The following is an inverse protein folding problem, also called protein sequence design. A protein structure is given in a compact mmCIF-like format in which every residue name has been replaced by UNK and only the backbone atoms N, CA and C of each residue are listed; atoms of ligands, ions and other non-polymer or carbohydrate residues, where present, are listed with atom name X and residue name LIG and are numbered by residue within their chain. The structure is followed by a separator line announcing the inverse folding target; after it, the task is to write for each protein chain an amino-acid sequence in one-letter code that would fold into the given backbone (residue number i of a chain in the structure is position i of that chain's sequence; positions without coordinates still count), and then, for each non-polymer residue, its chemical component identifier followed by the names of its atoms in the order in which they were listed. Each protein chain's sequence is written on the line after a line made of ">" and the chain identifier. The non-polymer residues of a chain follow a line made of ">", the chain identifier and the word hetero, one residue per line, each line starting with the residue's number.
data_IF_059664089817
#
_entry.id   IF_059664089817
#
_cell.length_a   1.000
_cell.length_b   1.000
_cell.length_c   1.000
_cell.angle_alpha   90.00
_cell.angle_beta   90.00
_cell.angle_gamma   90.00
#
_symmetry.space_group_name_H-M   'P 1'
#
loop_
_entity.id
_entity.type
_entity.pdbx_description
1 polymer ?
#
# COMPACT_ATOMS: atom_id res chain seq x y z
N UNK A 1 -16.61 29.48 -76.15
CA UNK A 1 -15.23 30.55 -76.00
C UNK A 1 -15.31 30.77 -74.34
N UNK A 2 -14.44 30.28 -73.36
CA UNK A 2 -13.14 29.55 -73.35
C UNK A 2 -12.83 29.74 -71.81
N UNK A 3 -12.39 28.37 -71.10
CA UNK A 3 -11.14 28.28 -70.25
C UNK A 3 -11.76 28.02 -68.69
N UNK A 4 -11.69 26.40 -68.33
CA UNK A 4 -10.71 26.47 -66.93
C UNK A 4 -9.67 27.16 -66.39
N UNK A 5 -9.54 27.19 -65.45
CA UNK A 5 -9.21 26.21 -63.82
C UNK A 5 -8.62 27.64 -63.05
N UNK A 6 -9.38 27.13 -61.44
CA UNK A 6 -8.38 27.75 -60.26
C UNK A 6 -8.71 26.57 -59.37
N UNK A 7 -7.24 25.80 -59.33
CA UNK A 7 -7.17 25.19 -57.71
C UNK A 7 -6.73 26.19 -57.29
N UNK A 8 -6.77 25.91 -55.75
CA UNK A 8 -6.61 26.65 -54.54
C UNK A 8 -6.35 25.57 -53.41
N UNK A 9 -5.27 25.86 -52.73
CA UNK A 9 -4.55 25.15 -52.22
C UNK A 9 -5.32 24.36 -50.67
N UNK A 10 -5.20 23.31 -50.43
CA UNK A 10 -5.27 22.75 -48.77
C UNK A 10 -4.85 23.42 -47.75
N UNK A 11 -5.13 23.47 -46.84
CA UNK A 11 -4.49 23.47 -45.35
C UNK A 11 -4.86 22.28 -44.45
N UNK A 12 -3.59 21.19 -44.93
CA UNK A 12 -3.69 20.52 -43.64
C UNK A 12 -3.10 20.59 -42.33
N UNK A 13 -4.87 20.49 -41.83
CA UNK A 13 -5.48 20.56 -39.72
C UNK A 13 -4.40 20.18 -39.59
N UNK A 14 -3.29 19.92 -38.82
CA UNK A 14 -2.09 19.85 -37.87
C UNK A 14 -3.07 19.08 -36.84
N UNK A 15 -3.49 18.23 -36.82
CA UNK A 15 -3.94 17.24 -35.50
C UNK A 15 -3.22 16.97 -34.51
N UNK A 16 -2.68 18.54 -33.76
CA UNK A 16 -1.91 17.95 -32.65
C UNK A 16 -2.82 17.20 -31.46
N UNK A 17 -2.21 15.61 -31.87
CA UNK A 17 -2.67 14.98 -30.73
C UNK A 17 -1.78 15.04 -29.32
N UNK A 18 -2.67 16.00 -28.52
CA UNK A 18 -1.76 15.77 -27.60
C UNK A 18 -2.14 14.54 -26.70
N UNK A 19 -1.38 13.49 -26.72
CA UNK A 19 -0.69 12.35 -26.23
C UNK A 19 -0.97 12.79 -24.47
N UNK A 20 -2.04 12.33 -24.51
CA UNK A 20 -2.63 12.31 -22.49
C UNK A 20 -1.20 12.10 -21.69
N UNK A 21 -0.79 12.46 -21.15
CA UNK A 21 0.16 12.17 -19.84
C UNK A 21 -0.85 10.91 -19.66
N UNK A 22 -0.48 9.79 -19.47
CA UNK A 22 -0.97 8.29 -18.90
C UNK A 22 -0.80 8.56 -17.58
N UNK A 23 -1.51 9.27 -16.49
CA UNK A 23 -1.93 9.96 -15.36
C UNK A 23 -0.92 8.49 -14.58
N UNK A 24 0.08 8.65 -13.67
CA UNK A 24 0.22 8.14 -12.60
C UNK A 24 -1.46 7.84 -11.83
N UNK A 25 -1.88 6.66 -11.68
CA UNK A 25 -3.24 6.79 -10.59
C UNK A 25 -2.79 7.70 -9.96
N UNK A 26 -3.38 8.67 -9.30
CA UNK A 26 -3.47 9.76 -8.09
C UNK A 26 -3.16 8.61 -6.64
N UNK A 27 -2.18 9.43 -6.11
CA UNK A 27 -1.42 8.89 -4.68
C UNK A 27 -2.54 8.78 -3.65
N UNK A 28 -3.06 8.07 -2.89
CA UNK A 28 -3.65 8.21 -2.17
C UNK A 28 -4.15 9.10 -0.71
N UNK A 29 -4.65 9.61 -0.69
CA UNK A 29 -4.81 10.78 0.46
C UNK A 29 -4.20 10.89 1.50
N UNK A 30 -4.07 11.43 2.18
CA UNK A 30 -3.65 11.52 3.86
C UNK A 30 -4.70 10.81 4.97
N UNK A 31 -4.32 10.14 5.63
CA UNK A 31 -5.34 9.65 6.48
C UNK A 31 -4.84 8.62 7.74
N UNK A 32 -5.74 9.19 9.24
CA UNK A 32 -5.17 8.32 10.03
C UNK A 32 -5.97 7.52 10.29
N UNK A 33 -6.21 6.26 10.29
CA UNK A 33 -7.43 5.27 10.56
C UNK A 33 -6.83 3.74 11.44
N UNK A 34 -7.77 3.62 12.41
CA UNK A 34 -7.78 2.11 12.73
C UNK A 34 -8.97 1.34 11.85
N UNK A 35 -8.06 -0.03 11.95
CA UNK A 35 -9.42 -1.02 11.64
C UNK A 35 -11.15 -0.80 12.28
N UNK A 36 -10.91 -0.13 13.45
CA UNK A 36 -12.16 0.25 14.21
C UNK A 36 -13.46 1.09 13.54
N UNK A 37 -13.09 1.27 12.63
CA UNK A 37 -13.38 2.22 11.34
C UNK A 37 -14.15 1.75 10.28
N UNK A 38 -13.83 0.14 10.29
CA UNK A 38 -14.90 -0.60 9.47
C UNK A 38 -15.30 -1.94 10.22
N UNK A 39 -16.39 -1.96 10.09
CA UNK A 39 -16.85 -3.48 11.04
C UNK A 39 -16.23 -4.69 10.06
N UNK A 40 -16.53 -4.52 8.38
CA UNK A 40 -16.14 -5.77 7.35
C UNK A 40 -15.20 -6.23 7.31
N UNK A 41 -14.95 -7.12 7.30
CA UNK A 41 -13.51 -7.73 6.70
C UNK A 41 -12.70 -7.26 5.35
N UNK A 42 -14.11 -7.34 4.22
CA UNK A 42 -13.93 -6.79 2.89
C UNK A 42 -13.51 -5.43 2.93
N UNK A 43 -14.35 -4.44 3.61
CA UNK A 43 -14.05 -3.25 3.76
C UNK A 43 -12.38 -2.54 4.10
N UNK A 44 -12.05 -3.57 5.38
CA UNK A 44 -10.59 -3.19 5.98
C UNK A 44 -9.86 -3.87 4.76
N UNK A 45 -10.06 -4.72 3.90
CA UNK A 45 -9.32 -5.52 2.85
C UNK A 45 -9.29 -3.90 1.86
N UNK A 46 -10.27 -3.76 1.31
CA UNK A 46 -10.40 -2.69 0.06
C UNK A 46 -10.14 -1.54 0.55
N UNK A 47 -9.81 -1.22 1.85
CA UNK A 47 -8.88 0.30 2.63
C UNK A 47 -7.44 -0.23 2.53
N UNK A 48 -6.83 -0.98 3.28
CA UNK A 48 -5.49 -1.37 3.49
C UNK A 48 -4.99 -1.27 2.29
N UNK A 49 -4.95 -2.21 0.75
CA UNK A 49 -4.32 -2.50 -0.24
C UNK A 49 -4.39 -0.79 -1.37
N UNK A 50 -5.20 0.16 -0.66
CA UNK A 50 -4.97 1.58 -1.12
C UNK A 50 -3.53 1.90 -0.87
N UNK A 51 -2.80 1.63 0.20
CA UNK A 51 -2.03 2.26 1.07
C UNK A 51 -0.67 0.77 1.15
N UNK A 52 -0.79 -0.28 0.71
CA UNK A 52 -0.04 -1.33 0.48
C UNK A 52 0.39 -1.83 -0.64
N UNK A 53 1.51 -2.04 -1.55
CA UNK A 53 1.90 -2.54 -2.52
C UNK A 53 1.36 -4.12 -2.88
N UNK A 54 1.42 -5.04 -1.73
CA UNK A 54 1.07 -6.36 -2.24
C UNK A 54 -0.66 -6.23 -1.94
N UNK A 55 -0.78 -7.99 -2.43
CA UNK A 55 -2.05 -8.24 -2.37
C UNK A 55 -2.11 -9.64 -1.83
N UNK A 56 -2.68 -9.89 -0.77
CA UNK A 56 -2.48 -11.58 -0.04
C UNK A 56 -4.68 -11.38 0.64
N UNK A 57 -4.65 -12.67 1.48
CA UNK A 57 -5.98 -12.99 1.47
C UNK A 57 -5.75 -13.09 2.96
N UNK A 58 -6.85 -12.90 3.25
CA UNK A 58 -6.96 -12.38 5.18
C UNK A 58 -8.43 -13.71 5.47
N UNK A 59 -7.97 -13.97 6.93
CA UNK A 59 -9.33 -14.21 7.42
C UNK A 59 -10.06 -13.36 8.66
N UNK A 60 -8.95 -12.73 8.98
CA UNK A 60 -9.08 -11.39 9.63
C UNK A 60 -7.78 -10.65 9.47
N UNK A 61 -8.00 -9.49 9.64
CA UNK A 61 -7.31 -8.46 9.52
C UNK A 61 -7.89 -7.12 10.21
N UNK A 62 -6.74 -6.90 11.10
CA UNK A 62 -6.78 -5.40 11.80
C UNK A 62 -5.65 -4.72 11.47
N UNK A 63 -5.50 -3.24 11.77
CA UNK A 63 -4.65 -1.98 11.16
C UNK A 63 -4.33 -0.69 11.79
N UNK A 64 -3.53 -0.04 12.23
CA UNK A 64 -3.58 0.86 12.26
C UNK A 64 -2.04 1.94 11.15
N UNK A 65 -3.53 3.09 10.39
CA UNK A 65 -2.33 3.22 9.35
C UNK A 65 -2.48 4.68 9.57
N UNK A 66 -1.18 5.33 9.61
CA UNK A 66 -1.28 6.82 9.05
C UNK A 66 -0.21 6.90 7.81
N UNK A 67 -0.82 8.26 7.09
CA UNK A 67 -0.31 8.52 5.75
C UNK A 67 -0.73 10.13 5.33
N UNK A 68 0.65 10.29 4.81
CA UNK A 68 0.69 12.13 4.89
C UNK A 68 0.91 11.90 3.26
N UNK A 69 -0.09 12.70 2.47
CA UNK A 69 0.31 12.51 0.93
C UNK A 69 0.84 14.14 1.08
N UNK A 70 2.15 14.15 0.67
CA UNK A 70 2.73 15.40 0.46
C UNK A 70 2.98 15.59 -1.02
N UNK A 71 2.89 15.04 -2.09
CA UNK A 71 2.52 15.30 -3.53
C UNK A 71 1.42 16.59 -3.90
N UNK A 72 0.66 17.27 -3.19
CA UNK A 72 -0.21 18.30 -3.39
C UNK A 72 0.33 19.65 -3.17
N UNK A 73 1.71 19.95 -2.90
CA UNK A 73 1.65 21.19 -2.41
C UNK A 73 2.52 21.87 -3.91
N UNK A 74 3.21 23.31 -3.72
CA UNK A 74 3.77 23.98 -4.59
C UNK A 74 5.33 23.13 -4.91
N UNK A 75 5.57 22.98 -3.92
CA UNK A 75 7.51 21.45 -4.13
C UNK A 75 6.45 19.99 -3.83
N UNK A 76 6.72 19.09 -4.88
CA UNK A 76 6.44 18.13 -4.49
C UNK A 76 7.60 17.38 -3.54
N UNK A 77 7.07 17.19 -2.33
CA UNK A 77 7.63 16.47 -1.54
C UNK A 77 7.55 14.33 -1.19
N UNK A 78 8.15 13.50 -1.16
CA UNK A 78 7.79 12.47 -1.04
C UNK A 78 7.02 12.05 -0.02
N UNK A 79 5.77 10.94 0.31
CA UNK A 79 4.86 11.11 1.02
C UNK A 79 5.45 10.35 2.60
N UNK A 80 4.82 10.42 3.18
CA UNK A 80 5.28 10.11 4.76
C UNK A 80 3.91 8.87 5.06
N UNK A 81 4.99 8.13 5.56
CA UNK A 81 4.03 6.90 6.25
C UNK A 81 4.38 6.03 7.85
N UNK A 82 3.24 5.42 8.35
CA UNK A 82 3.56 4.16 9.12
C UNK A 82 2.31 3.64 9.12
N UNK A 83 2.45 2.41 8.53
CA UNK A 83 1.39 1.31 8.45
C UNK A 83 1.26 0.08 9.23
N UNK A 84 0.93 0.24 10.12
CA UNK A 84 1.06 -0.66 11.03
C UNK A 84 -0.33 -1.97 10.92
N UNK A 85 -0.03 -3.45 10.96
CA UNK A 85 -1.23 -4.40 11.01
C UNK A 85 -0.67 -5.73 11.28
N UNK A 86 -2.01 -6.65 11.53
CA UNK A 86 -1.85 -7.69 11.76
C UNK A 86 -3.20 -8.75 11.22
N UNK A 87 -2.60 -9.83 10.85
CA UNK A 87 -3.23 -10.57 10.19
C UNK A 87 -3.68 -12.07 10.60
N UNK A 88 -5.12 -12.53 10.55
CA UNK A 88 -4.69 -13.82 9.89
C UNK A 88 -5.17 -14.40 8.71
N UNK A 89 -3.83 -15.52 8.37
CA UNK A 89 -3.96 -15.43 6.70
C UNK A 89 -4.54 -17.13 6.26
N UNK A 90 -4.62 -17.40 5.36
CA UNK A 90 -4.58 -18.84 4.72
C UNK A 90 -2.93 -19.19 4.98
N UNK A 91 -3.15 -20.28 5.49
CA UNK A 91 -1.49 -20.97 6.26
C UNK A 91 -0.88 -21.87 4.67
N UNK A 92 -1.28 -21.58 4.03
CA UNK A 92 -0.68 -22.04 2.20
C UNK A 92 -0.09 -20.67 1.80
N UNK A 93 -0.26 -19.45 2.53
CA UNK A 93 -0.12 -17.81 2.14
C UNK A 93 1.14 -17.30 3.16
N UNK A 94 1.37 -18.29 4.21
CA UNK A 94 2.05 -17.52 5.38
C UNK A 94 3.35 -16.76 4.90
N UNK A 95 4.23 -18.05 3.99
CA UNK A 95 5.53 -17.96 3.66
C UNK A 95 5.89 -16.49 2.49
N UNK A 96 4.51 -16.12 1.93
CA UNK A 96 4.76 -15.28 1.08
C UNK A 96 4.63 -13.96 1.31
N UNK A 97 4.21 -13.65 3.01
CA UNK A 97 4.64 -12.28 3.73
C UNK A 97 6.44 -12.28 4.05
N UNK A 98 6.73 -13.08 3.98
CA UNK A 98 8.42 -12.75 4.31
C UNK A 98 8.91 -12.20 3.11
N UNK A 99 9.52 -10.88 3.13
CA UNK A 99 10.14 -9.87 1.86
C UNK A 99 10.99 -11.42 1.93
N UNK A 100 11.25 -10.99 -0.03
CA UNK A 100 12.96 -11.85 -0.25
C UNK A 100 13.22 -11.34 -0.09
N UNK A 101 14.91 -11.83 0.64
CA UNK A 101 15.85 -11.31 1.35
C UNK A 101 15.92 -10.63 2.47
N UNK A 102 14.95 -10.74 3.33
CA UNK A 102 14.91 -10.14 4.58
C UNK A 102 15.86 -10.60 5.47
N UNK A 103 16.35 -10.36 6.58
CA UNK A 103 17.34 -10.58 7.58
C UNK A 103 16.17 -11.12 8.95
N UNK A 104 16.43 -12.47 9.08
CA UNK A 104 15.83 -12.40 10.70
C UNK A 104 16.89 -11.94 11.66
N UNK A 105 15.75 -11.29 12.51
CA UNK A 105 16.17 -10.41 13.86
C UNK A 105 15.69 -11.40 14.88
N UNK A 106 16.20 -10.50 15.92
CA UNK A 106 15.82 -11.00 17.67
C UNK A 106 14.91 -10.30 17.83
N UNK A 107 13.78 -10.00 18.06
CA UNK A 107 12.92 -8.59 18.57
C UNK A 107 12.20 -9.10 20.11
N UNK A 108 12.38 -8.40 20.90
CA UNK A 108 11.20 -8.89 22.10
C UNK A 108 9.92 -8.02 21.55
N UNK A 109 8.85 -8.91 21.79
CA UNK A 109 7.44 -8.32 21.44
C UNK A 109 7.83 -6.40 21.60
N UNK A 110 7.34 -6.09 20.28
CA UNK A 110 7.57 -4.40 20.19
C UNK A 110 6.36 -3.75 20.14
N UNK A 111 6.72 -2.83 21.30
CA UNK A 111 5.45 -1.66 21.81
C UNK A 111 4.06 -1.56 20.69
N UNK A 112 4.33 -1.13 19.73
CA UNK A 112 3.79 -1.08 18.37
C UNK A 112 2.59 -2.08 18.11
N UNK A 113 3.02 -3.45 17.98
CA UNK A 113 2.26 -4.63 18.01
C UNK A 113 1.30 -4.69 19.06
N UNK A 114 1.56 -4.48 20.36
CA UNK A 114 0.93 -4.53 21.25
C UNK A 114 -0.62 -3.44 21.54
N UNK A 115 -0.15 -2.28 20.91
CA UNK A 115 -1.08 -0.87 20.19
C UNK A 115 -1.94 -0.92 19.35
N UNK A 116 -1.93 -2.18 18.33
CA UNK A 116 -2.57 -2.39 17.77
C UNK A 116 -3.82 -2.56 18.07
N UNK A 117 -4.85 -2.04 17.06
CA UNK A 117 -6.37 -2.67 17.33
C UNK A 117 -6.65 -3.67 17.31
N UNK A 118 -7.66 -4.17 18.03
CA UNK A 118 -9.00 -5.44 17.50
C UNK A 118 -8.42 -6.44 18.41
N UNK A 119 -8.66 -7.82 17.84
CA UNK A 119 -8.47 -9.38 18.81
C UNK A 119 -7.60 -10.25 18.47
N UNK A 120 -7.00 -9.74 17.22
CA UNK A 120 -6.43 -10.97 17.27
C UNK A 120 -4.96 -11.48 17.72
N UNK A 121 -4.40 -12.60 18.47
CA UNK A 121 -3.79 -13.16 18.94
C UNK A 121 -2.44 -12.68 18.34
N UNK A 122 -1.90 -12.16 19.58
CA UNK A 122 -0.31 -11.87 19.44
C UNK A 122 0.79 -12.59 20.25
N UNK A 123 0.47 -13.65 21.13
CA UNK A 123 1.61 -14.04 22.42
C UNK A 123 2.35 -15.45 21.68
N UNK A 124 1.79 -15.61 20.05
CA UNK A 124 2.97 -16.69 19.36
C UNK A 124 3.64 -16.31 18.69
N UNK A 125 3.62 -15.15 18.27
CA UNK A 125 4.54 -14.49 17.72
C UNK A 125 5.79 -14.88 17.94
N UNK A 126 6.51 -15.38 17.02
CA UNK A 126 8.10 -15.94 17.43
C UNK A 126 9.36 -15.66 16.37
N UNK A 127 8.78 -15.47 14.89
CA UNK A 127 9.95 -15.69 13.81
C UNK A 127 9.39 -13.76 13.27
N UNK A 128 11.09 -13.06 13.43
CA UNK A 128 10.81 -11.78 13.16
C UNK A 128 11.76 -11.63 12.11
N UNK A 129 11.44 -10.60 10.65
CA UNK A 129 12.07 -10.62 9.56
C UNK A 129 12.24 -9.33 9.38
N UNK A 130 13.56 -8.27 8.80
CA UNK A 130 12.94 -7.09 8.46
C UNK A 130 13.94 -6.49 6.99
N UNK A 131 13.39 -5.89 6.06
CA UNK A 131 13.74 -5.37 5.29
C UNK A 131 13.58 -4.25 4.73
N UNK A 132 14.70 -3.11 4.89
CA UNK A 132 13.98 -1.58 4.17
C UNK A 132 12.94 -0.69 4.87
N UNK A 133 13.28 -0.49 5.86
CA UNK A 133 11.81 -0.20 6.67
C UNK A 133 10.66 -0.64 6.95
N UNK A 134 10.71 -2.04 6.88
CA UNK A 134 9.36 -3.26 6.69
C UNK A 134 9.67 -4.01 7.88
N UNK A 135 9.14 -4.71 8.73
CA UNK A 135 9.16 -5.79 9.84
C UNK A 135 8.23 -6.30 9.64
N UNK A 136 8.22 -7.69 9.54
CA UNK A 136 7.53 -8.96 9.30
C UNK A 136 7.48 -9.99 10.05
N UNK A 137 6.34 -10.04 11.37
CA UNK A 137 6.28 -10.75 12.68
C UNK A 137 5.33 -11.74 12.17
N UNK A 138 5.79 -13.77 12.05
CA UNK A 138 5.38 -14.66 11.65
C UNK A 138 5.00 -15.56 13.07
N UNK A 139 3.22 -16.08 13.23
CA UNK A 139 3.05 -17.12 14.32
C UNK A 139 2.84 -17.98 13.08
N UNK A 140 3.62 -19.35 12.81
CA UNK A 140 2.96 -20.14 12.02
C UNK A 140 2.10 -21.07 12.39
N UNK A 141 2.25 -21.62 13.52
CA UNK A 141 1.04 -22.42 14.34
C UNK A 141 -0.46 -22.00 14.11
N UNK A 142 -0.15 -20.33 14.35
CA UNK A 142 -1.26 -19.99 13.89
C UNK A 142 -1.88 -18.95 12.63
N UNK A 143 -1.19 -19.34 11.52
CA UNK A 143 -1.27 -18.39 10.63
C UNK A 143 -1.22 -16.74 10.85
N UNK A 144 -0.63 -16.69 12.41
CA UNK A 144 -0.69 -14.81 11.97
C UNK A 144 0.45 -14.08 11.65
N UNK A 145 0.04 -13.07 11.01
CA UNK A 145 1.09 -12.28 10.59
C UNK A 145 1.05 -11.14 10.76
N UNK A 146 2.18 -10.55 11.46
CA UNK A 146 2.34 -8.78 12.02
C UNK A 146 3.20 -8.22 11.09
N UNK A 147 2.90 -7.13 10.19
CA UNK A 147 3.35 -6.66 8.90
C UNK A 147 3.30 -4.98 9.82
N UNK A 148 4.54 -4.20 9.52
CA UNK A 148 4.79 -2.92 10.22
C UNK A 148 5.98 -2.27 8.54
N UNK A 149 5.17 -1.14 8.41
CA UNK A 149 6.20 -0.53 7.44
C UNK A 149 6.28 1.25 7.55
N UNK A 150 7.15 1.43 7.53
CA UNK A 150 7.89 3.19 7.93
C UNK A 150 8.40 3.88 6.87
N UNK A 151 7.92 4.94 6.87
CA UNK A 151 8.99 6.00 6.61
C UNK A 151 9.94 6.37 7.82
N UNK A 152 9.45 6.87 9.15
CA UNK A 152 9.54 7.73 9.64
C UNK A 152 10.79 6.72 10.83
N UNK A 153 11.51 7.26 11.30
CA UNK A 153 12.75 7.22 12.06
C UNK A 153 12.04 6.53 13.45
N UNK A 154 12.81 5.06 13.73
CA UNK A 154 12.66 4.42 14.79
C UNK A 154 12.80 5.22 16.12
#
# INVERSE_FOLDING_TARGET
>A
MSNSPRQMLLPLLIAITLAGCAGHPPEPPSVTETSAARADLADRVQFIENYVTFRRKYVKLDYDVMYQNNGGGLIPAPSDWDIRLIAEVPPAEIDDWVPVGADKIAVSQPEWLRELPGSIERNGITEWYRKSGTVVAIDRTRSIVAYWNTTMPE
#
